data_IF_056222566869
#
_entry.id   IF_056222566869
#
_cell.length_a   1.000
_cell.length_b   1.000
_cell.length_c   1.000
_cell.angle_alpha   90.00
_cell.angle_beta   90.00
_cell.angle_gamma   90.00
#
_symmetry.space_group_name_H-M   'P 1'
#
loop_
_entity.id
_entity.type
_entity.pdbx_description
1 polymer ?
2 non-polymer ?
3 water ?
#
# COMPACT_ATOMS: atom_id res chain seq x y z
N UNK A 7 -1.74 -20.82 -0.55
CA UNK A 7 -1.78 -19.39 -0.29
C UNK A 7 -1.49 -18.60 -1.56
N UNK A 8 -2.18 -17.50 -1.74
CA UNK A 8 -2.01 -16.71 -2.97
C UNK A 8 -0.65 -16.02 -3.04
N UNK A 9 -0.24 -15.73 -4.27
CA UNK A 9 0.92 -14.91 -4.52
C UNK A 9 0.59 -13.42 -4.43
N UNK A 10 1.40 -12.64 -5.06
CA UNK A 10 1.26 -11.19 -4.95
C UNK A 10 0.10 -10.68 -5.79
N UNK A 11 -0.53 -9.61 -5.32
CA UNK A 11 -1.49 -8.87 -6.16
C UNK A 11 -0.82 -8.37 -7.43
N UNK A 12 -1.61 -8.27 -8.49
CA UNK A 12 -1.07 -7.97 -9.82
C UNK A 12 -1.38 -6.54 -10.25
N UNK A 13 -0.57 -5.99 -11.15
CA UNK A 13 -0.87 -4.71 -11.81
C UNK A 13 -1.18 -3.61 -10.80
N UNK A 14 -0.34 -3.43 -9.82
CA UNK A 14 -0.59 -2.44 -8.79
C UNK A 14 -0.21 -1.07 -9.31
N UNK A 15 -1.03 -0.09 -8.97
CA UNK A 15 -0.82 1.30 -9.31
C UNK A 15 -1.09 2.13 -8.08
N UNK A 16 -0.38 3.25 -7.95
CA UNK A 16 -0.59 4.12 -6.81
C UNK A 16 -0.29 5.53 -7.23
N UNK A 17 -1.17 6.44 -6.90
CA UNK A 17 -0.91 7.83 -7.25
C UNK A 17 -1.52 8.76 -6.22
N UNK A 18 -0.84 9.86 -5.85
CA UNK A 18 -1.41 10.75 -4.84
C UNK A 18 -2.67 11.39 -5.35
N UNK A 19 -3.63 11.60 -4.45
CA UNK A 19 -4.86 12.32 -4.67
C UNK A 19 -4.77 13.74 -4.20
N UNK A 20 -4.00 13.97 -3.15
CA UNK A 20 -3.83 15.26 -2.50
C UNK A 20 -2.65 15.08 -1.55
N UNK A 21 -2.41 16.08 -0.71
CA UNK A 21 -1.19 16.02 0.11
C UNK A 21 -1.21 14.93 1.18
N UNK A 22 -2.37 14.34 1.46
CA UNK A 22 -2.50 13.39 2.56
C UNK A 22 -2.99 12.02 2.13
N UNK A 23 -3.10 11.73 0.85
CA UNK A 23 -3.73 10.46 0.47
C UNK A 23 -3.27 10.00 -0.90
N UNK A 24 -3.40 8.70 -1.09
CA UNK A 24 -2.93 8.00 -2.29
C UNK A 24 -3.99 6.99 -2.71
N UNK A 25 -4.33 7.00 -3.98
CA UNK A 25 -5.26 6.04 -4.57
C UNK A 25 -4.48 4.83 -5.03
N UNK A 26 -4.75 3.66 -4.45
CA UNK A 26 -4.05 2.42 -4.76
C UNK A 26 -5.01 1.46 -5.43
N UNK A 27 -4.62 0.86 -6.50
CA UNK A 27 -5.47 -0.08 -7.26
C UNK A 27 -4.67 -1.30 -7.66
N UNK A 28 -5.33 -2.43 -7.80
CA UNK A 28 -4.62 -3.66 -8.14
C UNK A 28 -5.60 -4.66 -8.72
N UNK A 29 -5.05 -5.76 -9.19
CA UNK A 29 -5.81 -6.93 -9.65
C UNK A 29 -5.50 -8.12 -8.75
N UNK A 30 -6.35 -9.11 -8.70
CA UNK A 30 -6.14 -10.23 -7.76
C UNK A 30 -4.88 -11.01 -8.10
N UNK A 31 -4.31 -11.70 -7.12
CA UNK A 31 -3.27 -12.67 -7.39
C UNK A 31 -3.74 -13.68 -8.41
N UNK A 32 -2.79 -14.28 -9.07
CA UNK A 32 -3.12 -15.37 -9.97
C UNK A 32 -3.74 -16.53 -9.17
N UNK A 40 -10.46 -13.97 -3.30
CA UNK A 40 -9.76 -13.28 -2.22
C UNK A 40 -10.55 -12.04 -1.92
N UNK A 41 -11.05 -11.93 -0.70
CA UNK A 41 -11.90 -10.80 -0.35
C UNK A 41 -11.21 -9.76 0.50
N UNK A 42 -10.04 -10.02 1.02
CA UNK A 42 -9.35 -9.09 1.90
C UNK A 42 -7.92 -8.87 1.49
N UNK A 43 -7.46 -7.62 1.61
CA UNK A 43 -6.08 -7.24 1.34
C UNK A 43 -5.61 -6.29 2.44
N UNK A 44 -4.29 -6.20 2.59
CA UNK A 44 -3.63 -5.11 3.31
C UNK A 44 -2.92 -4.21 2.30
N UNK A 45 -3.01 -2.91 2.52
CA UNK A 45 -2.06 -1.95 1.93
C UNK A 45 -1.12 -1.51 3.02
N UNK A 46 0.16 -1.61 2.74
CA UNK A 46 1.21 -1.22 3.66
C UNK A 46 1.89 0.01 3.07
N UNK A 47 1.99 1.09 3.84
CA UNK A 47 2.59 2.33 3.36
C UNK A 47 3.68 2.76 4.34
N UNK A 48 4.92 2.85 3.87
CA UNK A 48 6.06 3.16 4.72
C UNK A 48 6.62 4.50 4.28
N UNK A 49 6.68 5.46 5.20
CA UNK A 49 7.39 6.71 4.91
C UNK A 49 8.87 6.43 4.75
N UNK A 50 9.48 7.02 3.73
CA UNK A 50 10.91 6.94 3.51
C UNK A 50 11.56 8.30 3.72
N UNK A 54 21.10 7.10 7.17
CA UNK A 54 22.31 6.40 6.81
C UNK A 54 22.52 5.08 7.53
N UNK A 55 21.53 4.71 8.36
CA UNK A 55 21.57 3.44 9.13
C UNK A 55 20.37 2.55 8.83
N UNK A 56 19.50 2.99 7.94
CA UNK A 56 18.31 2.29 7.53
C UNK A 56 17.12 2.42 8.45
N UNK A 57 17.06 3.46 9.27
CA UNK A 57 16.00 3.62 10.29
C UNK A 57 14.72 4.16 9.67
N UNK A 58 13.58 3.69 10.16
CA UNK A 58 12.27 4.01 9.60
C UNK A 58 11.28 4.32 10.70
N UNK A 59 10.36 5.24 10.39
CA UNK A 59 9.28 5.47 11.34
C UNK A 59 8.21 4.42 11.15
N UNK A 60 7.17 4.51 11.95
CA UNK A 60 6.14 3.49 11.94
C UNK A 60 5.37 3.51 10.63
N UNK A 61 5.24 2.40 9.97
CA UNK A 61 4.43 2.37 8.74
C UNK A 61 2.94 2.33 9.05
N UNK A 62 2.15 2.68 8.04
CA UNK A 62 0.70 2.58 8.06
C UNK A 62 0.28 1.24 7.47
N UNK A 63 -0.81 0.70 7.99
CA UNK A 63 -1.47 -0.47 7.39
C UNK A 63 -2.93 -0.16 7.25
N UNK A 64 -3.50 -0.56 6.14
CA UNK A 64 -4.92 -0.37 5.84
C UNK A 64 -5.55 -1.69 5.48
N UNK A 65 -6.61 -2.05 6.14
CA UNK A 65 -7.41 -3.21 5.77
C UNK A 65 -8.41 -2.86 4.72
N UNK A 66 -8.48 -3.66 3.68
CA UNK A 66 -9.44 -3.45 2.61
C UNK A 66 -10.25 -4.73 2.44
N UNK A 67 -11.55 -4.57 2.31
CA UNK A 67 -12.47 -5.67 2.15
C UNK A 67 -13.34 -5.44 0.93
N UNK A 68 -13.43 -6.44 0.09
CA UNK A 68 -14.39 -6.49 -1.03
C UNK A 68 -14.19 -5.39 -2.07
N UNK A 69 -12.97 -4.90 -2.24
CA UNK A 69 -12.62 -3.93 -3.28
C UNK A 69 -11.21 -4.19 -3.74
N UNK A 70 -10.94 -3.81 -4.98
CA UNK A 70 -9.63 -3.92 -5.60
C UNK A 70 -8.98 -2.57 -5.74
N UNK A 71 -9.48 -1.57 -5.02
CA UNK A 71 -8.76 -0.29 -4.90
C UNK A 71 -9.20 0.36 -3.61
N UNK A 72 -8.42 1.32 -3.17
CA UNK A 72 -8.68 1.97 -1.90
C UNK A 72 -7.84 3.23 -1.81
N UNK A 73 -8.37 4.25 -1.15
CA UNK A 73 -7.67 5.49 -0.89
C UNK A 73 -7.06 5.38 0.49
N UNK A 74 -5.76 5.36 0.57
CA UNK A 74 -5.07 5.42 1.87
C UNK A 74 -4.90 6.88 2.26
N UNK A 75 -5.27 7.19 3.48
CA UNK A 75 -5.44 8.56 3.94
C UNK A 75 -4.69 8.76 5.26
N UNK A 76 -4.60 10.01 5.63
CA UNK A 76 -3.95 10.38 6.87
C UNK A 76 -2.45 10.49 6.78
N UNK A 77 -1.92 10.56 5.56
CA UNK A 77 -0.49 10.62 5.35
C UNK A 77 0.04 12.03 5.51
N UNK A 78 1.36 12.12 5.53
CA UNK A 78 2.10 13.37 5.66
C UNK A 78 2.27 14.05 4.31
N UNK A 79 1.99 15.34 4.22
CA UNK A 79 2.34 16.10 3.01
C UNK A 79 3.82 16.09 2.64
N UNK A 80 4.11 16.23 1.33
CA UNK A 80 5.49 16.39 0.86
C UNK A 80 6.41 15.25 1.32
N UNK A 81 5.93 14.03 1.33
CA UNK A 81 6.61 12.89 1.91
C UNK A 81 6.58 11.71 0.98
N UNK A 82 7.72 11.03 0.91
CA UNK A 82 7.87 9.83 0.08
C UNK A 82 7.35 8.60 0.81
N UNK A 83 6.52 7.82 0.17
CA UNK A 83 6.00 6.60 0.70
C UNK A 83 6.27 5.41 -0.22
N UNK A 84 6.62 4.26 0.37
CA UNK A 84 6.66 2.99 -0.33
C UNK A 84 5.36 2.27 -0.09
N UNK A 85 4.68 1.91 -1.17
CA UNK A 85 3.37 1.28 -1.15
C UNK A 85 3.46 -0.15 -1.64
N UNK A 86 2.92 -1.07 -0.82
CA UNK A 86 2.83 -2.48 -1.17
C UNK A 86 1.44 -2.99 -0.82
N UNK A 87 0.98 -3.99 -1.54
CA UNK A 87 -0.33 -4.60 -1.30
C UNK A 87 -0.09 -6.10 -1.11
N UNK A 88 -0.88 -6.72 -0.22
CA UNK A 88 -0.79 -8.15 0.00
C UNK A 88 -2.18 -8.72 0.19
N UNK A 89 -2.43 -9.91 -0.32
CA UNK A 89 -3.64 -10.65 0.01
C UNK A 89 -3.55 -11.23 1.41
N UNK A 90 -4.69 -11.39 2.04
CA UNK A 90 -4.74 -11.99 3.40
C UNK A 90 -4.96 -13.47 3.33
N UNK A 91 -4.25 -14.20 4.20
CA UNK A 91 -4.23 -15.65 4.18
C UNK A 91 -4.32 -16.21 5.60
N UNK A 92 -4.45 -17.54 5.67
CA UNK A 92 -4.47 -18.23 6.95
C UNK A 92 -3.19 -18.03 7.75
N UNK A 93 -2.05 -17.76 7.09
CA UNK A 93 -0.81 -17.65 7.88
C UNK A 93 -0.32 -16.24 8.02
N UNK A 94 -1.10 -15.27 7.57
CA UNK A 94 -0.74 -13.88 7.53
C UNK A 94 -0.85 -13.33 6.12
N UNK A 95 -0.07 -12.34 5.82
CA UNK A 95 -0.11 -11.78 4.48
C UNK A 95 0.51 -12.76 3.49
N UNK A 96 -0.04 -12.81 2.27
CA UNK A 96 0.66 -13.43 1.16
C UNK A 96 1.77 -12.49 0.70
N UNK A 97 2.46 -12.90 -0.36
CA UNK A 97 3.56 -12.07 -0.87
C UNK A 97 3.10 -10.66 -1.18
N UNK A 98 3.94 -9.70 -0.86
CA UNK A 98 3.67 -8.31 -1.16
C UNK A 98 4.01 -7.98 -2.60
N UNK A 99 3.23 -7.11 -3.24
CA UNK A 99 3.61 -6.54 -4.53
C UNK A 99 4.92 -5.79 -4.39
N UNK A 100 5.65 -5.68 -5.50
CA UNK A 100 6.89 -4.92 -5.52
C UNK A 100 6.56 -3.46 -5.21
N UNK A 101 7.36 -2.83 -4.38
CA UNK A 101 7.07 -1.51 -3.87
C UNK A 101 6.98 -0.47 -4.97
N UNK A 102 6.03 0.44 -4.80
CA UNK A 102 5.89 1.64 -5.60
C UNK A 102 6.21 2.81 -4.72
N UNK A 103 7.15 3.65 -5.14
CA UNK A 103 7.50 4.83 -4.37
C UNK A 103 6.81 6.04 -4.96
N UNK A 104 6.05 6.74 -4.13
CA UNK A 104 5.32 7.93 -4.55
C UNK A 104 5.48 9.02 -3.50
N UNK A 105 5.53 10.26 -3.92
CA UNK A 105 5.63 11.38 -3.00
C UNK A 105 4.32 12.14 -3.01
N UNK A 106 3.81 12.43 -1.82
CA UNK A 106 2.64 13.26 -1.72
C UNK A 106 3.00 14.70 -2.07
N UNK A 107 2.07 15.46 -2.66
CA UNK A 107 2.28 16.89 -2.88
C UNK A 107 2.18 17.69 -1.59
N UNK A 108 2.21 19.01 -1.68
CA UNK A 108 2.15 19.88 -0.52
C UNK A 108 3.45 20.58 -0.19
N UNK A 109 4.49 20.39 -0.98
CA UNK A 109 5.73 21.10 -0.78
C UNK A 109 6.10 21.97 -1.98
#
# INVERSE_FOLDING_TARGET
GPSTEDVPGDPQDVKATPLNSTSIHVSWKPPLEKDRNGIIRGYHIHAQELRDEGKGFLNEPFKFDVVDTLEFNVTGLQPDTKYSIQVAALTRKGDGDRSAAIVVKTPGGVP
#
